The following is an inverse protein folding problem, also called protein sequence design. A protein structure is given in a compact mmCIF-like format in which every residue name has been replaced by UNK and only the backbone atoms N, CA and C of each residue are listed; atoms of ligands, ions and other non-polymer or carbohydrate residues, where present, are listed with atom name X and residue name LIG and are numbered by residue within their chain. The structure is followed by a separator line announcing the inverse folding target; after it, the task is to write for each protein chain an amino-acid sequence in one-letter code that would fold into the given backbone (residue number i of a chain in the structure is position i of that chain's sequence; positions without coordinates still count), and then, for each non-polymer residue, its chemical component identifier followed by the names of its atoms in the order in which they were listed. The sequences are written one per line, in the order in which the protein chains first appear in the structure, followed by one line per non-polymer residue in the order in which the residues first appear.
data_IF_691177256898
#
_entry.id   IF_691177256898
#
_cell.length_a   1.000
_cell.length_b   1.000
_cell.length_c   1.000
_cell.angle_alpha   90.00
_cell.angle_beta   90.00
_cell.angle_gamma   90.00
#
_symmetry.space_group_name_H-M   'P 1'
#
loop_
_entity.id
_entity.type
_entity.pdbx_description
1 polymer ?
#
# COMPACT_ATOMS: atom_id res chain seq x y z
N UNK A 1 -4.65 30.39 0.90
CA UNK A 1 -3.89 29.41 0.64
C UNK A 1 -4.40 27.91 1.88
N UNK A 2 -4.82 26.96 0.96
CA UNK A 2 -5.43 26.10 2.60
C UNK A 2 -3.95 25.60 2.50
N UNK A 3 -3.29 25.77 3.66
CA UNK A 3 -2.68 24.83 4.34
C UNK A 3 -2.88 23.74 5.22
N UNK A 4 -3.62 22.29 4.93
CA UNK A 4 -4.06 21.24 5.44
C UNK A 4 -2.44 20.94 6.21
N UNK A 5 -3.02 20.91 7.54
CA UNK A 5 -2.08 20.14 8.67
C UNK A 5 -2.15 18.89 8.61
N UNK A 6 -1.31 17.62 8.44
CA UNK A 6 -1.42 17.07 7.78
C UNK A 6 -2.38 15.77 9.08
N UNK A 7 -3.87 15.16 8.63
CA UNK A 7 -3.86 14.65 9.83
C UNK A 7 -3.26 13.39 9.82
N UNK A 8 -3.58 12.67 11.16
CA UNK A 8 -3.00 11.72 11.79
C UNK A 8 -3.76 10.39 10.62
N UNK A 9 -3.37 10.09 9.71
CA UNK A 9 -4.19 8.80 8.66
C UNK A 9 -3.86 7.68 10.04
N UNK A 10 -5.01 7.20 10.41
CA UNK A 10 -4.87 5.79 11.03
C UNK A 10 -5.19 4.96 10.21
N UNK A 11 -4.80 3.96 10.11
CA UNK A 11 -4.33 2.73 8.70
C UNK A 11 -4.10 1.51 9.66
N UNK A 12 -5.01 0.70 9.76
CA UNK A 12 -5.01 -0.89 10.23
C UNK A 12 -4.67 -2.12 8.99
N UNK A 13 -3.51 -2.96 9.20
CA UNK A 13 -3.43 -3.94 8.07
C UNK A 13 -3.43 -5.50 8.60
N UNK A 14 -4.23 -5.91 7.58
CA UNK A 14 -3.95 -7.48 8.15
C UNK A 14 -3.58 -8.61 6.92
N UNK A 15 -3.15 -9.53 7.34
CA UNK A 15 -2.89 -10.63 6.58
C UNK A 15 -4.70 -11.21 6.13
N UNK A 16 -5.08 -11.25 5.05
CA UNK A 16 -6.33 -12.25 4.68
C UNK A 16 -6.24 -13.93 4.70
N UNK A 17 -7.35 -14.70 5.95
CA UNK A 17 -7.30 -15.87 5.37
C UNK A 17 -7.58 -16.47 4.53
N UNK A 18 -8.74 -16.36 3.78
CA UNK A 18 -9.47 -16.65 2.93
C UNK A 18 -10.33 -16.08 1.69
N UNK A 19 -10.33 -16.59 0.46
CA UNK A 19 -10.53 -15.48 -0.42
C UNK A 19 -12.00 -15.33 -0.71
N UNK A 20 -13.14 -15.24 0.66
CA UNK A 20 -14.34 -15.38 1.00
C UNK A 20 -14.75 -14.29 0.45
N UNK A 21 -14.06 -12.85 0.37
CA UNK A 21 -14.36 -11.54 0.06
C UNK A 21 -14.64 -11.16 -0.94
N UNK A 22 -14.49 -12.10 -2.18
CA UNK A 22 -14.42 -11.72 -3.22
C UNK A 22 -16.18 -11.24 -3.80
N UNK A 23 -17.27 -12.05 -3.38
CA UNK A 23 -18.55 -11.67 -3.71
C UNK A 23 -18.66 -9.75 -3.29
N UNK A 24 -18.13 -9.69 -2.46
CA UNK A 24 -18.31 -8.20 -1.53
C UNK A 24 -17.70 -7.44 -2.76
N UNK A 25 -16.91 -7.33 -3.62
CA UNK A 25 -15.96 -6.49 -4.24
C UNK A 25 -16.79 -5.40 -5.54
N UNK A 26 -16.50 -4.04 -4.95
CA UNK A 26 -17.29 -2.95 -5.20
C UNK A 26 -16.68 -2.61 -6.39
N UNK A 27 -14.85 -2.54 -6.26
CA UNK A 27 -13.96 -1.88 -7.35
C UNK A 27 -12.81 -2.32 -7.54
N UNK A 28 -12.32 -2.58 -8.38
CA UNK A 28 -10.37 -2.87 -8.42
C UNK A 28 -10.07 -2.06 -9.08
N UNK A 29 -8.95 -1.89 -9.01
CA UNK A 29 -7.67 -1.32 -9.70
C UNK A 29 -6.57 -2.17 -9.75
N UNK A 30 -6.30 -1.94 -11.16
CA UNK A 30 -4.44 -2.43 -10.92
C UNK A 30 -3.48 -1.36 -10.53
N UNK A 31 -2.62 -1.69 -9.78
CA UNK A 31 -1.25 -0.64 -9.07
C UNK A 31 -0.02 -1.21 -8.92
N UNK A 32 1.06 -0.41 -9.74
CA UNK A 32 2.29 -0.68 -9.93
C UNK A 32 3.26 0.13 -9.71
N UNK A 33 3.92 -0.03 -8.72
CA UNK A 33 4.72 0.32 -8.05
C UNK A 33 6.04 0.63 -7.67
N UNK A 34 6.56 1.97 -7.79
CA UNK A 34 8.60 1.92 -7.53
C UNK A 34 8.81 2.78 -6.37
N UNK A 35 9.98 2.71 -5.72
CA UNK A 35 10.61 3.36 -4.75
C UNK A 35 12.13 4.40 -5.64
N UNK A 36 12.31 5.20 -5.42
CA UNK A 36 13.19 5.78 -6.52
C UNK A 36 14.19 5.92 -5.29
N UNK A 37 15.66 5.92 -5.91
CA UNK A 37 16.69 6.06 -5.11
C UNK A 37 16.90 7.41 -4.95
N UNK A 38 16.78 8.29 -3.94
CA UNK A 38 16.91 9.32 -3.48
C UNK A 38 18.18 10.07 -2.37
N UNK A 39 17.76 10.13 -1.26
CA UNK A 39 18.39 10.40 0.15
C UNK A 39 17.79 10.03 1.22
N UNK A 40 19.19 9.63 2.04
CA UNK A 40 18.23 9.41 3.38
C UNK A 40 17.16 10.30 3.61
N UNK A 41 16.10 9.63 4.74
CA UNK A 41 14.96 10.49 5.42
C UNK A 41 14.25 11.15 4.27
N UNK A 42 14.07 10.49 3.03
CA UNK A 42 13.36 11.12 1.56
C UNK A 42 13.12 9.42 1.23
N UNK A 43 11.52 9.08 0.95
CA UNK A 43 10.99 8.64 0.16
C UNK A 43 10.03 8.97 -0.95
N UNK A 44 10.56 8.50 -2.20
CA UNK A 44 9.90 9.12 -3.85
C UNK A 44 9.36 7.97 -4.12
N UNK A 45 8.01 7.78 -4.03
CA UNK A 45 7.48 6.54 -4.68
C UNK A 45 6.61 7.12 -5.85
N UNK A 46 6.75 5.98 -7.06
CA UNK A 46 6.33 6.18 -8.28
C UNK A 46 5.03 5.59 -8.23
N UNK A 47 3.96 5.75 -8.32
CA UNK A 47 2.49 4.91 -8.34
C UNK A 47 2.15 4.75 -9.88
N UNK A 48 1.53 4.10 -10.53
CA UNK A 48 0.27 4.01 -11.67
C UNK A 48 -0.81 3.31 -11.03
N UNK A 49 -2.14 3.66 -11.27
CA UNK A 49 -3.30 3.34 -10.98
C UNK A 49 -3.83 3.34 -12.52
N UNK A 50 -3.85 2.24 -13.01
CA UNK A 50 -4.77 1.98 -14.24
C UNK A 50 -4.16 3.00 -15.29
N UNK A 51 -5.03 3.79 -15.67
CA UNK A 51 -4.02 4.78 -16.55
C UNK A 51 -4.13 6.43 -16.14
N UNK A 52 -3.52 6.04 -14.94
CA UNK A 52 -2.95 7.17 -13.88
C UNK A 52 -1.56 7.06 -13.52
N UNK A 53 -0.64 7.93 -13.20
CA UNK A 53 0.26 7.28 -12.65
C UNK A 53 0.15 9.22 -11.60
N UNK A 54 0.69 8.82 -10.21
CA UNK A 54 1.01 10.00 -9.03
C UNK A 54 2.56 9.79 -8.75
N UNK A 55 3.76 10.80 -8.54
CA UNK A 55 4.77 10.78 -7.77
C UNK A 55 4.11 10.86 -6.78
N UNK A 56 4.61 10.16 -5.26
CA UNK A 56 4.28 10.94 -3.85
C UNK A 56 5.84 10.91 -3.27
N UNK A 57 6.24 12.28 -2.61
CA UNK A 57 7.44 12.52 -2.11
C UNK A 57 6.93 12.63 -0.23
N UNK A 58 7.39 11.69 0.29
CA UNK A 58 7.36 11.71 1.75
C UNK A 58 8.74 12.02 2.43
N UNK A 59 9.33 12.79 3.59
CA UNK A 59 10.08 13.72 4.31
C UNK A 59 9.83 13.69 5.55
N UNK A 60 10.60 12.77 6.35
CA UNK A 60 10.08 13.51 7.74
C UNK A 60 10.81 15.02 7.98
N UNK A 61 9.86 16.14 8.01
CA UNK A 61 9.97 17.19 8.35
C UNK A 61 10.46 17.70 10.43
N UNK A 62 10.07 16.50 11.01
CA UNK A 62 10.62 16.43 12.36
C UNK A 62 10.61 15.17 12.47
N UNK A 63 10.82 14.79 14.12
CA UNK A 63 10.85 13.73 14.54
C UNK A 63 9.55 12.64 14.60
N UNK A 64 8.29 13.97 14.43
CA UNK A 64 6.54 13.10 14.24
C UNK A 64 5.74 14.10 13.78
N UNK A 65 6.94 14.83 12.65
CA UNK A 65 5.60 15.11 11.01
C UNK A 65 6.38 14.76 10.22
N UNK A 66 5.39 14.08 9.36
CA UNK A 66 5.74 13.84 7.81
C UNK A 66 5.67 14.92 6.73
N UNK A 67 6.38 15.29 5.91
CA UNK A 67 5.74 16.25 4.48
C UNK A 67 4.95 15.00 3.77
N UNK A 68 4.29 15.22 3.06
CA UNK A 68 3.92 14.17 1.94
C UNK A 68 3.28 15.30 0.73
N UNK A 69 3.49 14.97 -0.60
CA UNK A 69 3.28 15.76 -1.74
C UNK A 69 2.89 14.51 -2.72
N UNK A 70 1.67 14.42 -3.47
CA UNK A 70 1.64 13.76 -4.48
C UNK A 70 1.42 14.65 -6.06
N UNK A 71 2.58 14.62 -7.32
CA UNK A 71 2.41 15.41 -7.66
C UNK A 71 1.54 14.23 -8.75
N UNK A 72 0.54 14.13 -10.24
CA UNK A 72 0.09 13.90 -11.14
C UNK A 72 1.76 13.47 -12.16
N UNK A 73 1.76 12.67 -12.97
CA UNK A 73 2.93 12.70 -13.83
C UNK A 73 2.07 11.79 -15.17
N UNK A 74 2.43 12.63 -16.00
CA UNK A 74 2.37 11.15 -17.49
C UNK A 74 3.03 9.98 -17.48
N UNK A 75 2.35 8.73 -17.74
CA UNK A 75 2.20 7.31 -17.92
C UNK A 75 3.56 7.22 -18.32
N UNK A 76 4.03 7.27 -19.26
CA UNK A 76 5.60 7.34 -20.11
C UNK A 76 6.97 7.52 -19.13
N UNK A 77 6.50 8.77 -17.96
CA UNK A 77 7.16 8.95 -17.55
C UNK A 77 7.15 8.09 -16.34
N UNK A 78 6.13 7.74 -16.21
CA UNK A 78 5.96 6.39 -14.42
C UNK A 78 6.94 5.12 -15.07
N UNK A 79 6.56 4.33 -16.37
CA UNK A 79 7.19 3.49 -17.20
C UNK A 79 8.79 3.46 -17.41
N UNK A 80 9.18 4.82 -17.38
CA UNK A 80 10.58 4.96 -17.61
C UNK A 80 11.06 4.86 -16.32
N UNK A 81 10.46 5.70 -15.65
CA UNK A 81 11.08 5.34 -13.94
C UNK A 81 11.18 4.44 -13.63
N UNK A 82 10.22 3.45 -13.69
CA UNK A 82 10.23 2.00 -13.26
C UNK A 82 11.47 1.21 -13.90
N UNK A 83 12.06 1.47 -15.06
CA UNK A 83 13.37 0.90 -15.62
C UNK A 83 14.29 1.47 -14.92
N UNK A 84 14.76 2.35 -14.34
CA UNK A 84 15.35 2.82 -13.97
C UNK A 84 15.89 2.45 -11.88
N UNK A 85 14.87 2.11 -11.56
CA UNK A 85 14.48 1.20 -10.33
C UNK A 85 15.65 0.04 -10.09
N UNK A 86 15.74 0.27 -8.95
CA UNK A 86 17.15 -1.02 -8.74
C UNK A 86 16.56 -2.53 -8.77
N UNK A 87 14.84 -2.40 -8.20
CA UNK A 87 14.31 -3.70 -8.08
C UNK A 87 13.02 -3.86 -9.27
N UNK A 88 12.48 -4.62 -9.47
CA UNK A 88 10.88 -4.76 -10.23
C UNK A 88 10.35 -4.03 -9.24
N UNK A 89 9.06 -2.97 -10.54
CA UNK A 89 7.70 -2.61 -9.69
C UNK A 89 7.15 -3.78 -8.88
N UNK A 90 6.50 -3.49 -7.41
CA UNK A 90 5.55 -3.84 -6.81
C UNK A 90 4.11 -3.93 -8.00
N UNK A 91 3.26 -4.91 -8.11
CA UNK A 91 2.36 -5.27 -8.75
C UNK A 91 1.34 -5.50 -8.37
N UNK A 92 0.14 -5.48 -7.90
CA UNK A 92 -1.01 -5.85 -7.18
C UNK A 92 -2.56 -5.19 -7.75
N UNK A 93 -3.49 -6.02 -7.63
CA UNK A 93 -4.98 -5.58 -7.62
C UNK A 93 -5.40 -5.09 -6.37
N UNK A 94 -5.65 -3.62 -6.23
CA UNK A 94 -6.29 -3.37 -4.97
C UNK A 94 -7.88 -3.65 -5.03
N UNK A 95 -8.58 -4.34 -4.46
CA UNK A 95 -10.21 -4.33 -4.63
C UNK A 95 -10.61 -3.46 -2.92
N UNK A 96 -11.74 -3.17 -3.61
CA UNK A 96 -12.57 -2.45 -2.27
C UNK A 96 -13.75 -3.40 -2.04
N UNK A 97 -13.99 -3.33 -0.93
CA UNK A 97 -15.28 -3.50 -0.70
C UNK A 97 -15.98 -3.26 0.95
N UNK A 98 -17.04 -2.97 0.56
CA UNK A 98 -17.76 -2.52 2.24
C UNK A 98 -17.64 -3.39 3.26
N UNK A 99 -17.57 -3.31 4.32
CA UNK A 99 -18.05 -4.19 5.67
C UNK A 99 -18.40 -3.54 6.61
N UNK A 100 -19.78 -3.56 6.53
CA UNK A 100 -20.51 -2.56 7.59
C UNK A 100 -20.42 -1.02 7.30
N UNK A 101 -20.10 -0.09 8.16
CA UNK A 101 -19.94 1.05 8.12
C UNK A 101 -18.41 1.66 7.13
N UNK A 102 -17.30 0.37 7.11
CA UNK A 102 -16.19 0.76 6.35
C UNK A 102 -15.90 0.44 5.08
N UNK A 103 -15.14 0.48 4.32
CA UNK A 103 -14.46 0.21 2.99
C UNK A 103 -13.18 -0.29 3.40
N UNK A 104 -13.17 -1.39 2.83
CA UNK A 104 -11.67 -2.48 3.32
C UNK A 104 -10.99 -2.27 1.98
N UNK A 105 -9.88 -2.49 1.73
CA UNK A 105 -8.78 -2.26 0.78
C UNK A 105 -8.33 -3.73 0.82
N UNK A 106 -8.04 -4.18 -0.37
CA UNK A 106 -7.77 -6.00 -0.10
C UNK A 106 -6.78 -5.43 -1.58
N UNK A 107 -5.15 -5.99 -1.32
CA UNK A 107 -3.93 -5.60 -2.08
C UNK A 107 -4.10 -7.23 -2.32
N UNK A 108 -4.43 -8.01 -3.09
CA UNK A 108 -3.63 -9.13 -4.12
C UNK A 108 -2.56 -8.81 -5.07
N UNK A 109 -1.54 -9.04 -4.17
CA UNK A 109 -0.02 -9.07 -5.33
C UNK A 109 0.16 -9.87 -5.94
N UNK A 110 0.55 -9.36 -6.96
CA UNK A 110 1.16 -10.53 -7.94
C UNK A 110 2.47 -10.34 -8.71
N UNK A 111 3.00 -11.54 -8.76
CA UNK A 111 4.47 -11.31 -9.48
C UNK A 111 4.81 -11.91 -8.39
N UNK A 112 6.09 -11.89 -8.26
CA UNK A 112 6.74 -12.22 -7.07
C UNK A 112 6.08 -12.36 -5.84
N UNK A 113 4.97 -11.62 -5.61
CA UNK A 113 4.63 -11.67 -4.28
C UNK A 113 3.30 -12.12 -4.25
N UNK A 114 2.56 -13.15 -5.13
CA UNK A 114 1.54 -13.89 -6.23
C UNK A 114 1.58 -15.02 -4.48
N UNK A 115 0.24 -14.70 -4.10
CA UNK A 115 -0.72 -15.49 -3.37
C UNK A 115 -0.26 -14.51 -1.67
N UNK A 116 -0.05 -13.18 -2.03
CA UNK A 116 0.21 -12.10 -0.53
C UNK A 116 -1.14 -11.54 -0.71
N UNK A 117 -2.20 -11.67 0.17
CA UNK A 117 -3.36 -10.75 0.15
C UNK A 117 -2.97 -10.15 1.90
N UNK A 118 -3.07 -8.62 1.62
CA UNK A 118 -3.03 -7.53 2.61
C UNK A 118 -4.70 -6.60 2.38
N UNK A 119 -4.90 -6.79 3.57
CA UNK A 119 -6.26 -5.78 3.76
C UNK A 119 -5.74 -4.92 4.85
N UNK A 120 -6.50 -3.61 4.18
CA UNK A 120 -6.26 -2.43 5.00
C UNK A 120 -7.43 -1.81 5.22
N UNK A 121 -7.84 -0.96 6.60
CA UNK A 121 -8.99 -0.58 6.94
C UNK A 121 -8.37 0.99 7.25
N UNK A 122 -9.02 1.99 6.92
CA UNK A 122 -8.73 3.39 7.64
C UNK A 122 -9.54 4.08 8.44
N UNK A 123 -9.15 4.52 9.65
CA UNK A 123 -10.03 4.76 11.12
C UNK A 123 -10.20 6.35 11.13
N UNK A 124 -11.51 6.71 11.65
CA UNK A 124 -10.91 7.58 12.44
C UNK A 124 -10.20 8.14 13.71
N UNK A 125 -10.37 7.05 14.62
CA UNK A 125 -9.78 6.69 16.13
C UNK A 125 -8.69 5.71 16.39
N UNK A 126 -7.66 5.08 16.60
CA UNK A 126 -6.97 3.95 16.66
C UNK A 126 -7.58 2.85 17.63
N UNK A 127 -8.93 3.40 18.43
CA UNK A 127 -9.47 2.60 19.38
C UNK A 127 -11.10 2.49 18.81
N UNK A 128 -11.48 3.06 17.23
CA UNK A 128 -12.83 2.62 16.91
C UNK A 128 -12.57 1.14 16.43
N UNK A 129 -14.11 0.86 16.62
CA UNK A 129 -14.40 -0.32 16.52
C UNK A 129 -14.94 -0.83 15.24
N UNK A 130 -14.67 -1.94 14.69
CA UNK A 130 -15.01 -2.12 13.00
C UNK A 130 -15.37 -3.62 13.50
N UNK A 131 -15.85 -4.08 12.15
CA UNK A 131 -16.46 -5.23 12.04
C UNK A 131 -15.20 -6.00 11.55
N UNK A 132 -15.12 -7.43 12.17
CA UNK A 132 -14.00 -8.69 11.90
C UNK A 132 -15.00 -9.62 11.00
N UNK A 133 -14.90 -9.67 9.70
CA UNK A 133 -15.06 -10.54 8.78
C UNK A 133 -14.62 -11.88 8.71
N UNK A 134 -15.23 -13.21 8.30
CA UNK A 134 -14.45 -14.08 8.75
C UNK A 134 -13.00 -14.50 7.53
N UNK A 135 -13.01 -13.73 6.91
CA UNK A 135 -11.59 -13.68 5.58
C UNK A 135 -10.23 -12.59 6.65
N UNK A 136 -10.89 -12.04 7.53
CA UNK A 136 -9.31 -11.29 8.05
C UNK A 136 -8.88 -12.09 9.27
N UNK A 137 -7.96 -12.18 8.57
CA UNK A 137 -6.29 -13.06 9.44
C UNK A 137 -5.99 -12.10 10.74
N UNK A 138 -4.69 -12.34 10.66
CA UNK A 138 -4.30 -11.52 11.60
C UNK A 138 -3.41 -10.37 11.60
N UNK A 139 -3.03 -9.60 12.14
CA UNK A 139 -3.19 -8.16 12.22
C UNK A 139 -1.07 -8.09 12.19
N UNK A 140 -0.62 -6.88 11.24
CA UNK A 140 0.64 -7.37 11.10
C UNK A 140 0.46 -5.46 10.42
N UNK A 141 -0.18 -4.55 11.19
CA UNK A 141 -0.03 -3.39 11.12
C UNK A 141 1.52 -2.46 11.74
N UNK A 142 1.79 -3.60 12.42
CA UNK A 142 3.28 -2.76 13.28
C UNK A 142 4.71 -3.84 12.89
N UNK A 143 4.22 -4.83 11.94
CA UNK A 143 5.16 -5.47 11.24
C UNK A 143 6.08 -4.81 9.95
N UNK A 144 7.37 -4.83 10.21
CA UNK A 144 8.09 -4.42 9.06
C UNK A 144 8.14 -4.81 7.65
N UNK A 145 7.83 -6.24 7.92
CA UNK A 145 8.07 -7.02 6.71
C UNK A 145 6.94 -6.47 5.75
N UNK A 146 5.32 -6.22 5.89
CA UNK A 146 4.46 -5.90 5.51
C UNK A 146 4.47 -4.43 5.06
N UNK A 147 5.11 -3.82 4.81
CA UNK A 147 5.49 -2.26 4.54
C UNK A 147 5.54 -2.22 3.04
N UNK A 148 4.83 -1.58 2.55
CA UNK A 148 5.16 -1.62 0.96
C UNK A 148 6.19 -1.06 0.17
N UNK A 149 7.62 -0.51 1.21
CA UNK A 149 9.05 -0.34 1.00
C UNK A 149 9.51 -1.54 1.03
N UNK A 150 9.59 -2.47 2.06
CA UNK A 150 9.84 -3.51 2.46
C UNK A 150 9.63 -4.44 1.46
N UNK A 151 8.42 -4.71 0.91
CA UNK A 151 8.10 -5.33 0.36
C UNK A 151 8.76 -5.17 -1.51
N UNK A 152 8.76 -4.31 -1.89
CA UNK A 152 9.77 -3.53 -2.80
C UNK A 152 11.05 -3.88 -2.88
N UNK A 153 11.79 -3.78 -1.90
CA UNK A 153 13.53 -4.32 -1.59
C UNK A 153 13.45 -6.14 -1.37
N UNK A 154 12.66 -6.82 -1.09
CA UNK A 154 12.68 -8.01 -0.33
C UNK A 154 12.85 -8.69 -1.83
N UNK A 155 13.79 -9.97 -2.08
CA UNK A 155 14.66 -10.12 -2.88
C UNK A 155 13.54 -11.31 -3.34
N UNK A 156 13.03 -11.75 -2.44
CA UNK A 156 11.66 -13.11 -2.30
C UNK A 156 10.36 -13.08 -1.71
N UNK A 157 9.42 -13.62 -2.21
CA UNK A 157 8.08 -13.47 -1.42
C UNK A 157 8.62 -13.38 0.32
N UNK A 158 7.65 -12.57 0.82
CA UNK A 158 7.71 -12.13 2.23
C UNK A 158 6.72 -13.71 2.82
N UNK A 159 6.45 -14.34 1.90
CA UNK A 159 5.56 -15.72 2.57
C UNK A 159 6.70 -16.88 2.87
N UNK A 160 7.51 -16.66 1.90
CA UNK A 160 8.65 -17.78 1.58
C UNK A 160 9.53 -18.10 2.86
N UNK A 161 9.67 -16.45 3.72
CA UNK A 161 10.54 -16.19 4.87
C UNK A 161 9.89 -16.43 5.83
N UNK A 162 8.75 -16.23 6.02
CA UNK A 162 7.60 -16.74 7.16
C UNK A 162 7.46 -18.55 7.58
N UNK A 163 8.01 -18.87 6.64
CA UNK A 163 8.29 -20.16 6.26
C UNK A 163 9.46 -21.12 6.63
N UNK A 164 10.67 -20.28 6.72
CA UNK A 164 11.60 -20.80 7.31
C UNK A 164 12.04 -20.47 8.97
#
# INVERSE_FOLDING_TARGET
MSSVLPGLEIERKFLVASQSWRPAIQSAHRISQSYLPWAPGISVRVRRIDDRAVMTFKTDLTDVTRGEWEVPIALELADLLFGLCPHPPIDKIRHRLPVGPHVWEIDQFLGRHEGLYLAEIELGDPEEAFDRPDWLGPEVTHDPRYRNSALYRAAESVLDEARA
#
